data_IF_834075141403
#
_entry.id   IF_834075141403
#
_cell.length_a   1.000
_cell.length_b   1.000
_cell.length_c   1.000
_cell.angle_alpha   90.00
_cell.angle_beta   90.00
_cell.angle_gamma   90.00
#
_symmetry.space_group_name_H-M   'P 1'
#
loop_
_entity.id
_entity.type
_entity.pdbx_description
1 polymer ?
#
# COMPACT_ATOMS: atom_id res chain seq x y z
N UNK A 1 55.70 5.22 -20.00
CA UNK A 1 54.13 5.25 -20.27
C UNK A 1 53.80 6.96 -20.03
N UNK A 2 53.44 7.51 -21.74
CA UNK A 2 53.87 8.62 -21.39
C UNK A 2 52.13 9.06 -21.77
N UNK A 3 52.37 10.75 -20.80
CA UNK A 3 51.45 11.16 -20.49
C UNK A 3 50.30 11.13 -20.78
N UNK A 4 50.09 11.13 -22.28
CA UNK A 4 48.85 10.99 -23.09
C UNK A 4 47.91 9.78 -22.73
N UNK A 5 48.54 8.84 -22.37
CA UNK A 5 48.03 7.71 -22.02
C UNK A 5 47.23 7.65 -20.72
N UNK A 6 47.96 8.21 -19.85
CA UNK A 6 47.28 8.54 -18.71
C UNK A 6 46.30 9.65 -18.82
N UNK A 7 45.91 10.55 -19.48
CA UNK A 7 44.96 11.60 -19.79
C UNK A 7 43.84 10.78 -20.16
N UNK A 8 44.26 9.92 -21.48
CA UNK A 8 42.87 8.85 -22.45
C UNK A 8 42.08 8.22 -21.36
N UNK A 9 43.56 7.62 -20.21
CA UNK A 9 42.39 6.46 -19.38
C UNK A 9 41.41 7.25 -18.37
N UNK A 10 42.02 8.19 -18.14
CA UNK A 10 40.91 9.36 -16.95
C UNK A 10 40.20 9.84 -17.92
N UNK A 11 40.18 10.26 -18.85
CA UNK A 11 39.06 10.62 -19.63
C UNK A 11 38.05 9.67 -19.48
N UNK A 12 38.21 8.18 -19.99
CA UNK A 12 37.46 7.12 -20.26
C UNK A 12 36.88 6.72 -19.06
N UNK A 13 37.71 6.59 -18.07
CA UNK A 13 37.25 6.38 -16.82
C UNK A 13 35.90 7.06 -15.99
N UNK A 14 36.36 8.70 -16.76
CA UNK A 14 35.41 9.38 -15.43
C UNK A 14 34.11 9.62 -16.64
N UNK A 15 34.39 9.68 -18.01
CA UNK A 15 32.77 9.52 -18.58
C UNK A 15 32.23 8.02 -18.68
N UNK A 16 32.81 6.72 -18.27
CA UNK A 16 32.34 5.84 -18.10
C UNK A 16 31.44 5.86 -16.55
N UNK A 17 32.05 6.28 -15.52
CA UNK A 17 31.51 6.79 -14.14
C UNK A 17 30.71 7.66 -14.58
N UNK A 18 30.76 8.92 -15.17
CA UNK A 18 29.66 9.81 -15.21
C UNK A 18 28.22 9.45 -16.05
N UNK A 19 28.69 8.61 -16.63
CA UNK A 19 27.61 7.49 -17.61
C UNK A 19 26.48 6.47 -16.30
N UNK A 20 27.59 5.89 -15.93
CA UNK A 20 26.55 5.29 -14.47
C UNK A 20 26.03 5.78 -13.51
N UNK A 21 26.17 6.80 -13.02
CA UNK A 21 25.78 7.29 -12.02
C UNK A 21 24.71 8.64 -12.27
N UNK A 22 24.79 8.99 -13.80
CA UNK A 22 23.70 9.61 -14.06
C UNK A 22 22.60 9.09 -14.58
N UNK A 23 22.90 7.57 -15.14
CA UNK A 23 21.51 6.28 -15.55
C UNK A 23 21.15 6.28 -14.16
N UNK A 24 21.97 5.91 -12.84
CA UNK A 24 21.30 5.53 -11.64
C UNK A 24 20.73 6.76 -10.94
N UNK A 25 21.15 7.99 -10.91
CA UNK A 25 20.78 9.03 -10.40
C UNK A 25 19.34 9.55 -11.61
N UNK A 26 19.00 9.39 -12.84
CA UNK A 26 17.83 9.61 -13.64
C UNK A 26 16.92 8.43 -13.18
N UNK A 27 17.49 7.11 -13.18
CA UNK A 27 16.54 6.09 -12.67
C UNK A 27 15.77 6.35 -11.21
N UNK A 28 16.89 6.76 -10.16
CA UNK A 28 16.07 7.37 -8.85
C UNK A 28 15.71 8.42 -9.05
N UNK A 29 15.67 9.57 -9.59
CA UNK A 29 14.59 10.78 -9.61
C UNK A 29 13.59 10.39 -10.81
N UNK A 30 13.52 9.71 -11.49
CA UNK A 30 12.05 9.48 -11.88
C UNK A 30 11.27 8.07 -11.23
N UNK A 31 11.63 7.85 -10.47
CA UNK A 31 11.09 7.73 -9.26
C UNK A 31 10.35 7.85 -8.01
N UNK A 32 11.05 9.31 -7.65
CA UNK A 32 10.80 10.20 -6.67
C UNK A 32 9.54 11.24 -6.52
N UNK A 33 9.32 11.08 -7.86
CA UNK A 33 8.31 12.57 -7.63
C UNK A 33 7.09 12.20 -7.86
N UNK A 34 6.23 11.25 -8.36
CA UNK A 34 4.74 11.07 -7.64
C UNK A 34 4.34 9.32 -7.39
N UNK A 35 3.74 9.75 -6.06
CA UNK A 35 3.00 8.82 -5.34
C UNK A 35 2.35 8.10 -6.65
N UNK A 36 3.08 6.54 -6.60
CA UNK A 36 1.86 5.53 -7.34
C UNK A 36 0.54 5.26 -7.13
N UNK A 37 0.29 5.23 -5.49
CA UNK A 37 -0.42 5.14 -5.12
C UNK A 37 -1.14 6.15 -3.96
N UNK A 38 -2.20 6.02 -4.20
CA UNK A 38 -2.47 7.57 -3.34
C UNK A 38 -4.14 6.40 -2.92
N UNK A 39 -3.94 6.98 -1.34
CA UNK A 39 -5.39 6.17 -0.23
C UNK A 39 -6.12 7.61 -0.01
N UNK A 40 -7.37 7.33 -0.09
CA UNK A 40 -8.81 8.03 0.68
C UNK A 40 -10.02 7.59 0.94
N UNK A 41 -10.73 8.71 1.13
CA UNK A 41 -11.69 8.03 1.64
C UNK A 41 -11.71 6.78 2.72
N UNK A 42 -11.46 6.91 3.67
CA UNK A 42 -11.05 5.96 4.76
C UNK A 42 -12.17 6.27 5.97
N UNK A 43 -12.55 4.96 6.17
CA UNK A 43 -13.79 4.97 7.31
C UNK A 43 -13.17 3.70 7.70
N UNK A 44 -12.75 3.42 9.48
CA UNK A 44 -11.89 2.33 9.90
C UNK A 44 -13.11 2.57 11.12
N UNK A 45 -13.34 1.39 11.95
CA UNK A 45 -14.21 0.77 13.20
C UNK A 45 -13.37 0.19 13.58
N UNK A 46 -13.00 -0.30 14.61
CA UNK A 46 -12.75 -1.27 15.86
C UNK A 46 -13.29 -1.92 16.89
N UNK A 47 -13.93 -3.24 16.52
CA UNK A 47 -14.67 -3.56 17.44
C UNK A 47 -14.55 -4.74 18.30
N UNK A 48 -14.73 -5.43 19.49
CA UNK A 48 -13.95 -5.86 20.74
C UNK A 48 -14.39 -7.32 20.06
N UNK A 49 -14.71 -7.72 19.13
CA UNK A 49 -15.08 -9.26 18.32
C UNK A 49 -15.84 -10.16 19.28
N UNK A 50 -17.04 -9.34 20.03
CA UNK A 50 -17.74 -10.18 21.20
C UNK A 50 -19.32 -10.38 20.41
N UNK A 51 -20.00 -11.18 20.69
CA UNK A 51 -21.50 -10.73 20.32
C UNK A 51 -21.98 -9.96 20.28
N UNK A 52 -23.10 -9.35 19.72
CA UNK A 52 -23.68 -8.28 20.13
C UNK A 52 -25.08 -7.43 20.44
N UNK A 53 -24.96 -9.36 20.92
CA UNK A 53 -26.67 -9.36 21.51
C UNK A 53 -28.43 -9.66 20.14
N UNK A 54 -27.78 -9.33 19.22
CA UNK A 54 -28.59 -9.38 18.23
C UNK A 54 -28.56 -10.47 17.12
N UNK A 55 -27.75 -11.53 17.78
CA UNK A 55 -27.28 -12.75 16.54
C UNK A 55 -26.03 -12.13 15.64
N UNK A 56 -25.36 -11.33 15.39
CA UNK A 56 -23.97 -10.75 14.89
C UNK A 56 -22.81 -10.40 16.09
N UNK A 57 -21.97 -9.75 15.63
CA UNK A 57 -20.63 -9.67 16.10
C UNK A 57 -20.43 -8.32 15.89
N UNK A 58 -19.77 -7.63 17.38
CA UNK A 58 -19.16 -6.42 16.64
C UNK A 58 -17.43 -6.21 16.32
N UNK A 59 -17.99 -6.57 15.29
CA UNK A 59 -16.68 -7.14 14.15
C UNK A 59 -15.94 -5.48 14.22
N UNK A 60 -14.69 -5.67 13.64
CA UNK A 60 -13.63 -4.52 12.96
C UNK A 60 -14.26 -4.58 11.45
N UNK A 61 -14.14 -3.55 11.27
CA UNK A 61 -13.85 -2.78 9.25
C UNK A 61 -12.89 -1.76 9.35
N UNK A 62 -12.48 -1.68 8.08
CA UNK A 62 -11.79 -0.50 7.43
C UNK A 62 -11.92 -0.80 5.92
N UNK A 63 -12.54 0.47 5.51
CA UNK A 63 -12.74 1.03 4.13
C UNK A 63 -11.79 1.94 3.48
N UNK A 64 -11.11 1.67 2.49
CA UNK A 64 -10.72 2.55 1.71
C UNK A 64 -10.80 2.76 0.16
N UNK A 65 -10.56 3.61 -0.30
CA UNK A 65 -10.41 4.02 -2.17
C UNK A 65 -8.70 3.97 -1.85
N UNK A 66 -8.05 3.28 -2.84
CA UNK A 66 -6.92 2.75 -3.80
C UNK A 66 -7.07 3.26 -5.05
N UNK A 67 -6.29 4.24 -5.47
CA UNK A 67 -6.33 4.76 -6.42
C UNK A 67 -4.57 5.06 -7.07
N UNK A 68 -4.23 4.06 -7.88
CA UNK A 68 -3.21 3.76 -8.48
C UNK A 68 -2.95 4.21 -9.59
N UNK A 69 -1.90 4.99 -9.91
CA UNK A 69 -1.58 5.41 -11.19
C UNK A 69 -0.17 4.77 -12.25
N UNK A 70 -0.33 4.00 -13.22
CA UNK A 70 0.46 3.62 -14.09
C UNK A 70 1.06 4.32 -15.50
N UNK A 71 1.64 5.21 -15.28
CA UNK A 71 3.09 6.07 -15.99
C UNK A 71 3.50 5.09 -16.99
N UNK A 72 3.48 3.88 -16.92
CA UNK A 72 4.65 3.15 -17.70
C UNK A 72 3.60 2.54 -19.15
N UNK A 73 4.46 2.03 -20.27
CA UNK A 73 4.32 1.58 -21.26
C UNK A 73 3.71 0.50 -21.62
N UNK A 74 4.18 0.09 -20.13
CA UNK A 74 3.42 -1.95 -19.87
C UNK A 74 2.44 -1.91 -18.81
N UNK A 75 1.51 -2.61 -18.50
CA UNK A 75 0.73 -2.79 -17.50
C UNK A 75 1.77 -3.40 -16.67
N UNK A 76 0.78 -2.60 -15.05
CA UNK A 76 1.30 -2.74 -13.91
C UNK A 76 0.51 -3.98 -13.32
N UNK A 77 1.12 -4.84 -12.84
CA UNK A 77 0.03 -6.06 -11.69
C UNK A 77 0.66 -5.74 -10.23
N UNK A 78 -0.74 -5.76 -9.59
CA UNK A 78 -0.16 -5.30 -7.73
C UNK A 78 -0.87 -6.42 -7.46
N UNK A 79 0.10 -7.45 -6.18
CA UNK A 79 -0.14 -8.83 -5.96
C UNK A 79 0.05 -8.71 -4.73
N UNK A 80 -0.10 -9.65 -3.78
CA UNK A 80 0.10 -9.94 -2.76
C UNK A 80 -0.58 -8.45 -1.51
N UNK A 81 -1.92 -8.63 -1.90
CA UNK A 81 -3.04 -7.41 -1.29
C UNK A 81 -3.19 -7.83 -0.09
N UNK A 82 -2.56 -6.87 1.40
CA UNK A 82 -3.30 -7.19 2.34
C UNK A 82 -2.98 -5.98 3.27
N UNK A 83 -3.63 -6.16 4.31
CA UNK A 83 -3.42 -5.18 5.35
C UNK A 83 -2.97 -5.55 6.71
N UNK A 84 -2.07 -4.89 7.07
CA UNK A 84 -1.17 -4.99 8.42
C UNK A 84 -2.02 -4.63 9.63
N UNK A 85 -2.34 -4.92 10.72
CA UNK A 85 -2.22 -3.86 11.98
C UNK A 85 -1.59 -3.98 13.05
N UNK A 86 -1.44 -2.89 13.62
CA UNK A 86 -0.48 -2.97 14.83
C UNK A 86 -0.94 -2.45 15.93
N UNK A 87 -0.34 -2.29 17.10
CA UNK A 87 -0.52 -1.57 18.30
C UNK A 87 0.89 -1.46 18.75
N UNK A 88 1.27 -0.21 18.91
CA UNK A 88 2.38 0.44 18.86
C UNK A 88 3.48 0.10 17.72
N UNK A 89 4.26 -0.82 17.94
CA UNK A 89 5.27 -1.43 17.19
C UNK A 89 4.82 -2.63 16.80
N UNK A 90 3.85 -3.44 17.60
CA UNK A 90 3.73 -4.84 17.04
C UNK A 90 2.77 -4.92 16.41
N UNK A 91 3.12 -5.43 15.43
CA UNK A 91 2.23 -5.70 14.36
C UNK A 91 1.03 -7.41 14.94
N UNK A 92 -0.36 -6.59 15.05
CA UNK A 92 -1.20 -7.65 15.68
C UNK A 92 -2.49 -8.59 14.74
N UNK A 93 -2.32 -8.38 13.36
CA UNK A 93 -2.88 -9.27 12.65
C UNK A 93 -2.77 -8.96 11.17
N UNK A 94 -2.74 -9.65 10.37
CA UNK A 94 -2.27 -9.44 8.56
C UNK A 94 -4.02 -10.41 8.67
N UNK A 95 -4.36 -9.22 7.46
CA UNK A 95 -6.13 -9.38 7.20
C UNK A 95 -5.65 -9.75 5.30
N UNK A 96 -6.42 -10.25 4.72
CA UNK A 96 -7.17 -10.37 3.26
C UNK A 96 -7.74 -9.09 3.03
N UNK A 97 -7.95 -8.41 1.74
CA UNK A 97 -8.48 -7.43 1.45
C UNK A 97 -8.91 -8.12 0.33
N UNK A 98 -10.67 -7.18 0.89
CA UNK A 98 -11.57 -7.56 -0.24
C UNK A 98 -11.94 -6.28 -1.68
N UNK A 99 -12.72 -6.81 -2.81
CA UNK A 99 -13.44 -5.72 -3.55
C UNK A 99 -14.36 -5.09 -3.32
N UNK A 100 -14.47 -4.07 -2.72
CA UNK A 100 -16.07 -3.42 -2.08
C UNK A 100 -16.96 -3.28 -3.68
N UNK A 101 -16.62 -3.35 -4.65
CA UNK A 101 -17.47 -3.09 -5.74
C UNK A 101 -17.98 -4.50 -6.23
N UNK A 102 -17.68 -5.63 -6.03
CA UNK A 102 -18.05 -7.03 -6.19
C UNK A 102 -19.00 -7.13 -5.26
N UNK A 103 -19.61 -6.17 -4.73
CA UNK A 103 -20.91 -6.81 -3.38
C UNK A 103 -21.83 -7.71 -3.98
N UNK A 104 -22.22 -8.74 -3.61
CA UNK A 104 -23.13 -9.96 -3.07
C UNK A 104 -23.80 -9.94 -2.52
N UNK A 105 -25.39 -9.92 -2.38
CA UNK A 105 -25.98 -9.66 -1.20
C UNK A 105 -26.79 -11.33 -0.87
N UNK A 106 -26.14 -12.00 -0.13
CA UNK A 106 -27.45 -13.54 0.01
C UNK A 106 -27.43 -13.75 1.47
N UNK A 107 -28.65 -14.31 1.93
CA UNK A 107 -28.90 -14.38 2.77
C UNK A 107 -29.38 -13.43 3.87
N UNK A 108 -29.38 -12.06 3.40
CA UNK A 108 -29.19 -10.77 4.32
C UNK A 108 -28.03 -10.42 4.73
N UNK A 109 -26.90 -11.35 4.27
CA UNK A 109 -25.40 -10.32 4.25
C UNK A 109 -25.20 -10.33 3.08
N UNK A 110 -23.65 -9.19 3.10
CA UNK A 110 -23.07 -8.93 1.92
C UNK A 110 -21.86 -8.94 2.07
N UNK A 111 -21.71 -9.91 0.87
CA UNK A 111 -19.82 -11.43 0.43
C UNK A 111 -19.69 -10.35 -0.43
N UNK A 112 -18.41 -10.04 -0.23
CA UNK A 112 -17.44 -9.03 -1.66
C UNK A 112 -16.37 -10.65 -1.61
N UNK A 113 -15.49 -10.20 -3.13
CA UNK A 113 -14.35 -10.97 -3.61
C UNK A 113 -13.30 -10.52 -3.05
N UNK A 114 -12.33 -11.61 -2.65
CA UNK A 114 -11.50 -11.27 -2.00
C UNK A 114 -10.27 -10.65 -3.00
N UNK A 115 -9.67 -9.85 -3.17
CA UNK A 115 -9.00 -8.57 -4.01
C UNK A 115 -7.72 -9.06 -3.90
N UNK A 116 -7.02 -10.17 -4.98
CA UNK A 116 -6.33 -11.00 -5.21
C UNK A 116 -4.53 -9.99 -6.20
N UNK A 117 -5.32 -9.30 -6.62
CA UNK A 117 -4.89 -8.76 -8.00
C UNK A 117 -4.99 -7.22 -8.23
N UNK A 118 -4.45 -6.00 -8.41
CA UNK A 118 -5.12 -5.01 -9.07
C UNK A 118 -4.17 -4.82 -10.59
N UNK A 119 -4.88 -5.28 -12.15
CA UNK A 119 -4.56 -4.79 -12.82
C UNK A 119 -4.45 -3.36 -13.64
N UNK A 120 -3.48 -2.76 -13.81
CA UNK A 120 -3.46 -1.37 -13.75
C UNK A 120 -2.84 -1.44 -15.40
N UNK A 121 -3.43 -0.89 -16.28
CA UNK A 121 -3.23 -0.92 -17.85
C UNK A 121 -2.06 0.43 -18.06
N UNK A 122 -1.44 0.13 -19.14
CA UNK A 122 -0.45 0.78 -19.35
C UNK A 122 -0.91 2.01 -19.85
N UNK A 123 -0.30 3.34 -19.06
CA UNK A 123 -0.37 4.40 -19.18
C UNK A 123 -2.02 5.45 -18.39
N UNK A 124 -2.53 4.22 -17.87
CA UNK A 124 -3.85 4.58 -17.14
C UNK A 124 -3.99 4.77 -15.57
N UNK A 125 -4.98 5.15 -14.89
CA UNK A 125 -5.31 4.72 -13.61
C UNK A 125 -6.57 3.92 -13.32
N UNK A 126 -6.34 2.80 -12.24
CA UNK A 126 -7.61 2.12 -11.84
C UNK A 126 -7.18 2.37 -10.46
N UNK A 127 -9.02 2.56 -10.08
CA UNK A 127 -9.57 2.92 -8.54
C UNK A 127 -10.44 1.66 -7.93
N UNK A 128 -10.17 1.43 -6.45
CA UNK A 128 -10.29 -0.44 -5.98
C UNK A 128 -10.69 0.25 -4.75
N UNK A 129 -12.15 0.09 -4.28
CA UNK A 129 -12.71 0.41 -3.48
C UNK A 129 -12.33 -0.76 -2.16
N UNK A 130 -11.26 -0.99 -0.98
CA UNK A 130 -11.43 -1.92 -0.30
C UNK A 130 -11.97 -2.20 0.91
N UNK A 131 -12.54 -3.47 1.06
CA UNK A 131 -12.96 -3.70 2.19
C UNK A 131 -11.91 -4.58 3.12
N UNK A 132 -11.97 -4.55 4.28
CA UNK A 132 -11.16 -5.63 5.39
C UNK A 132 -11.87 -5.81 6.49
N UNK A 133 -12.57 -7.02 6.37
CA UNK A 133 -13.32 -7.50 7.78
C UNK A 133 -12.78 -8.17 8.79
N UNK A 134 -12.49 -7.94 10.21
CA UNK A 134 -11.90 -8.58 10.95
C UNK A 134 -12.74 -9.15 12.17
N UNK A 135 -12.98 -10.14 12.84
CA UNK A 135 -13.79 -10.58 13.91
C UNK A 135 -13.37 -10.53 15.00
N UNK A 136 -11.97 -10.57 15.18
CA UNK A 136 -11.06 -10.25 16.60
C UNK A 136 -11.35 -9.04 16.90
N UNK A 137 -11.15 -9.24 18.42
CA UNK A 137 -11.16 -8.11 19.13
C UNK A 137 -9.69 -6.79 18.44
N UNK A 138 -9.89 -5.68 18.01
CA UNK A 138 -9.16 -4.85 17.73
C UNK A 138 -8.86 -3.59 18.01
N UNK A 139 -10.30 -3.23 19.45
CA UNK A 139 -9.57 -1.90 19.91
C UNK A 139 -8.42 -1.25 20.25
N UNK A 140 -7.28 -2.41 20.40
CA UNK A 140 -5.85 -1.87 20.94
C UNK A 140 -5.27 -1.58 19.26
N UNK A 141 -5.73 -1.38 18.35
CA UNK A 141 -5.13 -1.09 17.24
C UNK A 141 -4.91 0.57 16.58
N UNK A 142 -3.83 0.90 16.43
CA UNK A 142 -3.72 2.37 16.42
C UNK A 142 -3.02 2.59 14.98
N UNK A 143 -2.82 1.66 14.00
CA UNK A 143 -2.29 1.48 13.17
C UNK A 143 -2.34 0.79 11.61
N UNK A 144 -2.75 1.32 10.86
CA UNK A 144 -3.72 -0.23 9.51
C UNK A 144 -2.85 0.88 8.63
N UNK A 145 -1.45 -0.65 7.90
CA UNK A 145 -1.09 -0.42 7.11
C UNK A 145 -1.37 -1.60 5.41
N UNK A 146 -1.48 -0.69 4.75
CA UNK A 146 -1.86 -1.84 3.70
C UNK A 146 -0.62 -1.89 2.63
N UNK A 147 -0.56 -3.02 2.64
CA UNK A 147 1.09 -3.70 1.89
C UNK A 147 0.21 -4.59 0.56
N UNK A 148 1.51 -4.32 -0.34
CA UNK A 148 1.32 -5.04 -1.62
C UNK A 148 2.69 -5.02 -2.18
N UNK A 149 2.67 -6.06 -3.16
CA UNK A 149 3.64 -5.69 -3.83
C UNK A 149 3.94 -5.72 -5.46
N UNK A 150 4.69 -5.28 -6.11
CA UNK A 150 4.99 -4.70 -7.32
C UNK A 150 6.38 -5.59 -7.50
N UNK A 151 5.92 -6.71 -9.20
CA UNK A 151 6.75 -7.73 -9.14
C UNK A 151 7.94 -8.18 -7.61
N UNK A 152 8.95 -8.03 -7.60
CA UNK A 152 9.28 -8.82 -6.46
C UNK A 152 9.50 -7.92 -5.53
N UNK A 153 9.19 -6.35 -5.41
CA UNK A 153 9.08 -5.09 -4.59
C UNK A 153 8.10 -5.56 -3.58
N UNK A 154 8.14 -5.91 -2.28
CA UNK A 154 7.06 -5.45 -1.01
C UNK A 154 7.23 -4.02 -0.80
N UNK A 155 5.89 -3.51 -0.65
CA UNK A 155 5.86 -1.94 -1.01
C UNK A 155 4.68 -1.63 0.33
N UNK A 156 4.72 -1.08 1.21
CA UNK A 156 4.12 -0.38 2.55
C UNK A 156 3.56 1.19 2.36
N UNK A 157 1.98 0.99 2.72
CA UNK A 157 1.71 2.48 2.63
C UNK A 157 0.70 2.76 3.85
N UNK A 158 0.85 3.58 4.63
CA UNK A 158 -0.15 4.02 5.89
C UNK A 158 -1.62 4.43 5.44
N UNK A 159 -2.76 3.74 5.95
CA UNK A 159 -3.52 4.00 5.88
C UNK A 159 -4.69 4.60 6.98
N UNK A 160 -4.61 4.40 7.81
CA UNK A 160 -4.68 4.60 9.16
C UNK A 160 -4.15 4.79 10.26
N UNK A 161 -3.45 6.04 10.72
CA UNK A 161 -2.97 5.82 12.21
C UNK A 161 -4.39 6.89 12.94
N UNK A 162 -4.24 5.97 14.59
CA UNK A 162 -4.81 6.79 15.73
C UNK A 162 -4.36 7.89 16.45
N UNK A 163 -5.37 9.46 16.07
CA UNK A 163 -4.38 10.69 16.45
C UNK A 163 -4.57 9.78 17.49
N UNK A 164 -3.43 10.50 18.29
CA UNK A 164 -3.45 10.49 19.82
C UNK A 164 -4.49 12.08 20.11
N UNK A 165 -5.08 11.72 20.93
CA UNK A 165 -6.21 12.89 21.24
C UNK A 165 -5.34 14.18 21.95
N UNK A 166 -4.55 14.73 21.91
CA UNK A 166 -4.40 15.85 23.10
C UNK A 166 -4.58 15.74 24.42
N UNK A 167 -4.71 15.38 25.47
CA UNK A 167 -4.69 15.77 26.86
C UNK A 167 -4.94 17.01 27.16
N UNK A 168 -6.32 17.13 27.20
CA UNK A 168 -6.98 18.69 27.30
C UNK A 168 -6.07 18.61 28.91
N UNK A 169 -4.97 19.33 29.39
CA UNK A 169 -4.68 19.76 30.30
C UNK A 169 -5.41 20.61 31.10
N UNK A 170 -6.54 20.19 32.25
CA UNK A 170 -6.94 20.85 32.62
C UNK A 170 -6.24 21.23 34.34
#
# INVERSE_FOLDING_TARGET
MTENVLCALIGVGGTLLGTIVGLDFSYLCSGFGRKLLVISNIDVRFGTGKPDGKGGYDGSWINFRASILNKKNKSLIIEKIACELYSGSNRIAVCSCADKDTVRKSAGAYKYDELRYIDVASKSSTTKNIHVFVRGDLTSCDKVVFVYSWGIVKRKQIVWVKEDTPHANT
#
